data_IF_118012207589
#
_entry.id   IF_118012207589
#
_cell.length_a   1.000
_cell.length_b   1.000
_cell.length_c   1.000
_cell.angle_alpha   90.00
_cell.angle_beta   90.00
_cell.angle_gamma   90.00
#
_symmetry.space_group_name_H-M   'P 1'
#
loop_
_entity.id
_entity.type
_entity.pdbx_description
1 polymer ?
#
# COMPACT_ATOMS: atom_id res chain seq x y z
N UNK A 1 -29.04 15.62 -30.01
CA UNK A 1 -28.29 14.72 -29.52
C UNK A 1 -27.56 15.99 -28.59
N UNK A 2 -27.46 16.82 -27.42
CA UNK A 2 -26.38 17.15 -27.09
C UNK A 2 -25.53 16.48 -26.07
N UNK A 3 -24.38 16.78 -26.08
CA UNK A 3 -23.43 16.03 -25.61
C UNK A 3 -23.43 16.28 -23.76
N UNK A 4 -23.63 15.35 -23.02
CA UNK A 4 -22.90 16.08 -21.45
C UNK A 4 -22.17 16.06 -21.68
N UNK A 5 -21.66 16.94 -20.61
CA UNK A 5 -19.83 17.77 -20.47
C UNK A 5 -19.51 16.48 -19.41
N UNK A 6 -18.50 15.84 -19.31
CA UNK A 6 -18.07 15.06 -18.48
C UNK A 6 -18.47 15.34 -16.96
N UNK A 7 -19.19 15.01 -16.30
CA UNK A 7 -19.18 15.55 -14.74
C UNK A 7 -18.21 14.71 -13.94
N UNK A 8 -17.27 15.65 -13.53
CA UNK A 8 -16.04 15.10 -12.31
C UNK A 8 -16.81 14.39 -11.26
N UNK A 9 -17.10 13.04 -10.85
CA UNK A 9 -17.18 12.22 -10.20
C UNK A 9 -16.15 10.96 -10.04
N UNK A 10 -15.91 10.83 -9.01
CA UNK A 10 -14.68 9.71 -8.15
C UNK A 10 -15.16 8.76 -7.29
N UNK A 11 -14.81 7.52 -7.64
CA UNK A 11 -14.99 6.64 -6.43
C UNK A 11 -14.63 7.17 -5.01
N UNK A 12 -13.53 7.83 -5.07
CA UNK A 12 -12.13 8.06 -3.76
C UNK A 12 -13.05 9.67 -3.69
N UNK A 13 -13.36 10.06 -2.48
CA UNK A 13 -14.02 11.08 -1.49
C UNK A 13 -13.09 12.10 -1.40
N UNK A 14 -12.14 12.28 -2.39
CA UNK A 14 -10.41 12.76 -2.15
C UNK A 14 -11.25 14.20 -0.94
N UNK A 15 -9.72 14.45 -0.10
CA UNK A 15 -10.42 15.39 0.55
C UNK A 15 -9.30 16.61 0.48
N UNK A 16 -9.22 16.76 -0.32
CA UNK A 16 -8.07 17.76 -1.05
C UNK A 16 -9.33 19.33 -1.39
N UNK A 17 -9.85 19.95 -0.54
CA UNK A 17 -10.76 20.87 -0.92
C UNK A 17 -9.73 21.88 -1.70
N UNK A 18 -10.18 21.99 -3.03
CA UNK A 18 -10.31 23.68 -3.85
C UNK A 18 -11.11 24.12 -2.81
N UNK A 19 -10.91 24.66 -2.33
CA UNK A 19 -10.95 26.07 -1.28
C UNK A 19 -12.96 25.84 -0.96
N UNK A 20 -13.19 24.76 0.41
CA UNK A 20 -14.13 24.73 0.83
C UNK A 20 -15.10 24.00 0.50
N UNK A 21 -15.20 23.26 -0.43
CA UNK A 21 -16.03 21.88 -0.97
C UNK A 21 -15.56 20.79 -0.76
N UNK A 22 -16.66 19.95 0.21
CA UNK A 22 -16.93 18.87 0.68
C UNK A 22 -17.53 17.98 -0.40
N UNK A 23 -17.33 16.91 -0.50
CA UNK A 23 -17.87 15.69 -1.27
C UNK A 23 -18.58 14.43 -0.15
N UNK A 24 -19.60 13.81 -0.76
CA UNK A 24 -20.22 12.99 -0.59
C UNK A 24 -20.54 12.11 -0.84
N UNK A 25 -20.42 10.89 -0.24
CA UNK A 25 -20.33 9.73 -0.36
C UNK A 25 -21.71 9.24 -0.77
N UNK A 26 -21.92 8.25 -1.68
CA UNK A 26 -23.06 7.72 -2.05
C UNK A 26 -23.06 6.95 -0.93
N UNK A 27 -24.28 5.59 -0.26
CA UNK A 27 -24.64 4.80 0.92
C UNK A 27 -24.45 3.59 0.19
N UNK A 28 -24.55 3.36 -1.24
CA UNK A 28 -23.78 2.09 -1.40
C UNK A 28 -22.56 1.95 -1.64
N UNK A 29 -21.51 3.74 -1.70
CA UNK A 29 -20.65 3.14 -1.66
C UNK A 29 -19.68 3.77 -3.04
N UNK A 30 -20.82 3.75 -4.26
CA UNK A 30 -20.55 3.25 -5.51
C UNK A 30 -19.39 4.68 -5.88
N UNK A 31 -19.97 6.07 -5.39
CA UNK A 31 -19.75 7.29 -5.99
C UNK A 31 -19.34 8.25 -5.03
N UNK A 32 -18.53 9.38 -4.79
CA UNK A 32 -18.37 10.50 -4.40
C UNK A 32 -19.09 11.60 -5.18
N UNK A 33 -20.38 12.32 -4.68
CA UNK A 33 -20.21 13.24 -5.18
C UNK A 33 -20.19 15.03 -4.26
N UNK A 34 -19.88 16.29 -5.65
CA UNK A 34 -19.76 17.16 -4.51
C UNK A 34 -21.07 17.73 -4.56
N UNK A 35 -20.88 18.67 -3.71
CA UNK A 35 -22.27 19.24 -2.79
C UNK A 35 -23.31 19.75 -3.59
N UNK A 36 -22.52 20.42 -5.13
CA UNK A 36 -23.75 21.22 -6.05
C UNK A 36 -24.93 19.90 -6.36
N UNK A 37 -23.91 18.14 -6.51
CA UNK A 37 -24.58 17.15 -6.89
C UNK A 37 -25.56 16.80 -5.48
N UNK A 38 -25.53 17.12 -4.65
CA UNK A 38 -26.74 16.56 -3.43
C UNK A 38 -28.05 17.33 -3.79
N UNK A 39 -28.90 16.75 -3.41
CA UNK A 39 -30.48 17.25 -3.87
C UNK A 39 -30.67 18.33 -4.69
N UNK A 40 -29.99 18.39 -6.03
CA UNK A 40 -30.05 18.78 -7.40
C UNK A 40 -31.59 18.72 -7.99
N UNK A 41 -32.51 17.49 -7.34
CA UNK A 41 -33.26 17.06 -8.15
C UNK A 41 -32.95 15.84 -9.46
N UNK A 42 -31.69 15.01 -9.70
CA UNK A 42 -31.10 14.23 -10.68
C UNK A 42 -30.67 13.40 -9.30
N UNK A 43 -31.00 12.00 -10.03
CA UNK A 43 -30.22 10.90 -9.50
C UNK A 43 -29.03 10.48 -9.76
N UNK A 44 -27.89 10.90 -9.23
CA UNK A 44 -26.54 10.74 -9.20
C UNK A 44 -25.74 9.64 -8.72
N UNK A 45 -26.41 9.53 -7.26
CA UNK A 45 -25.65 7.53 -6.81
C UNK A 45 -27.00 7.09 -7.67
N UNK A 46 -26.15 5.63 -7.69
CA UNK A 46 -27.23 4.47 -8.52
C UNK A 46 -28.22 4.11 -7.49
N UNK A 47 -27.95 4.47 -5.87
CA UNK A 47 -29.11 3.88 -5.16
C UNK A 47 -30.19 4.75 -4.70
N UNK A 48 -30.22 6.40 -5.19
CA UNK A 48 -30.67 7.31 -5.19
C UNK A 48 -30.27 8.09 -3.80
N UNK A 49 -29.22 7.90 -3.18
CA UNK A 49 -29.01 8.13 -2.11
C UNK A 49 -28.64 9.86 -1.73
N UNK A 50 -28.18 10.07 -2.34
CA UNK A 50 -28.12 11.37 -3.03
C UNK A 50 -29.62 12.39 -2.65
N UNK A 51 -30.78 11.97 -3.35
CA UNK A 51 -31.85 12.32 -3.05
C UNK A 51 -32.59 12.05 -2.21
N UNK A 52 -32.71 11.71 -0.98
CA UNK A 52 -33.14 11.25 0.14
C UNK A 52 -34.04 12.06 0.61
N UNK A 53 -34.95 12.01 1.74
CA UNK A 53 -36.10 12.55 2.19
C UNK A 53 -35.91 13.70 2.97
N UNK A 54 -33.96 14.15 2.96
CA UNK A 54 -33.07 15.02 3.91
C UNK A 54 -32.93 16.03 3.16
N UNK A 55 -33.43 16.10 1.68
CA UNK A 55 -33.26 17.39 0.69
C UNK A 55 -34.24 18.19 1.11
N UNK A 56 -35.48 18.04 1.84
CA UNK A 56 -36.17 19.02 2.03
C UNK A 56 -35.42 20.14 2.96
N UNK A 57 -34.65 19.81 3.66
CA UNK A 57 -33.85 20.88 4.64
C UNK A 57 -32.80 21.51 4.23
N UNK A 58 -32.25 20.37 3.25
CA UNK A 58 -30.62 20.34 2.46
C UNK A 58 -30.41 21.91 2.48
N UNK A 59 -30.88 22.68 1.20
CA UNK A 59 -30.62 24.30 1.19
C UNK A 59 -31.04 24.97 2.48
N UNK A 60 -31.37 24.56 3.50
CA UNK A 60 -31.89 26.15 4.72
C UNK A 60 -31.11 25.00 6.00
N UNK A 61 -30.79 24.07 5.96
CA UNK A 61 -29.96 23.75 7.11
C UNK A 61 -29.05 24.61 8.20
N UNK A 62 -28.27 25.67 7.13
CA UNK A 62 -27.07 26.04 7.79
C UNK A 62 -27.31 27.57 7.93
N UNK A 63 -28.93 27.52 7.38
CA UNK A 63 -29.45 29.64 7.42
C UNK A 63 -29.78 30.08 9.11
N UNK A 64 -29.86 29.09 9.83
CA UNK A 64 -30.15 29.37 11.27
C UNK A 64 -29.14 28.48 12.74
N UNK A 65 -28.33 27.61 12.01
CA UNK A 65 -27.31 26.98 12.50
C UNK A 65 -26.15 27.82 11.92
N UNK A 66 -25.61 28.28 13.13
CA UNK A 66 -23.99 28.86 13.23
C UNK A 66 -23.15 28.43 13.96
N UNK A 67 -22.13 27.71 13.46
CA UNK A 67 -20.71 27.15 13.79
C UNK A 67 -19.79 28.38 14.84
N UNK A 68 -20.16 27.74 15.84
CA UNK A 68 -18.78 29.33 16.48
C UNK A 68 -17.17 28.91 16.89
N UNK A 69 -16.38 30.12 16.40
CA UNK A 69 -15.33 29.28 16.10
C UNK A 69 -15.05 30.32 15.21
N UNK A 70 -13.46 30.64 15.24
CA UNK A 70 -12.67 31.41 13.85
C UNK A 70 -12.41 30.07 13.12
N UNK A 71 -12.57 30.49 11.48
CA UNK A 71 -12.50 29.76 10.30
C UNK A 71 -13.03 28.32 10.76
N UNK A 72 -14.67 28.05 11.04
CA UNK A 72 -16.04 27.58 11.26
C UNK A 72 -16.67 27.53 9.98
N UNK A 73 -17.12 26.64 9.35
CA UNK A 73 -18.09 26.80 8.44
C UNK A 73 -19.31 25.53 8.62
N UNK A 74 -20.51 26.17 8.64
CA UNK A 74 -21.97 24.80 8.20
C UNK A 74 -21.74 24.15 6.88
N UNK A 75 -21.77 23.04 6.96
CA UNK A 75 -22.20 22.03 5.80
C UNK A 75 -23.67 21.47 6.01
N UNK A 76 -24.46 21.69 4.94
CA UNK A 76 -25.24 20.04 5.51
C UNK A 76 -25.16 18.82 5.29
N UNK A 77 -25.58 17.85 6.33
CA UNK A 77 -25.17 16.48 5.93
C UNK A 77 -26.71 15.75 6.10
N UNK A 78 -26.69 14.41 5.83
CA UNK A 78 -28.10 13.58 5.35
C UNK A 78 -28.94 13.43 6.95
N UNK A 79 -28.40 13.75 8.08
CA UNK A 79 -28.64 13.82 9.54
C UNK A 79 -28.85 14.89 10.32
N UNK A 80 -28.54 16.36 9.14
CA UNK A 80 -28.53 17.81 9.99
C UNK A 80 -27.31 18.29 9.66
N UNK A 81 -27.41 20.22 9.89
CA UNK A 81 -25.92 20.55 10.17
C UNK A 81 -24.85 20.37 10.55
N UNK A 82 -23.67 20.45 9.85
CA UNK A 82 -22.38 19.62 10.83
C UNK A 82 -21.43 21.02 10.77
N UNK A 83 -20.53 21.01 11.43
CA UNK A 83 -19.42 22.18 11.51
C UNK A 83 -18.28 21.95 11.10
N UNK A 84 -18.13 22.18 10.38
CA UNK A 84 -16.57 22.09 9.34
C UNK A 84 -14.85 22.96 9.68
N UNK A 85 -14.10 23.28 9.45
CA UNK A 85 -12.96 23.91 9.96
C UNK A 85 -12.09 24.13 8.80
N UNK A 86 -11.87 25.37 8.33
CA UNK A 86 -11.19 25.42 7.01
C UNK A 86 -10.07 26.23 7.65
N UNK A 87 -8.97 26.50 6.97
CA UNK A 87 -8.92 26.04 5.55
C UNK A 87 -8.77 24.17 5.41
N UNK A 88 -8.42 23.69 6.67
CA UNK A 88 -7.97 22.22 6.36
C UNK A 88 -9.05 21.22 7.06
N UNK A 89 -9.87 21.01 6.44
CA UNK A 89 -10.79 19.65 6.45
C UNK A 89 -10.67 18.99 7.11
N UNK A 90 -9.48 17.96 6.39
CA UNK A 90 -8.90 16.73 7.30
C UNK A 90 -7.73 16.90 8.23
N UNK A 91 -7.40 17.96 8.26
CA UNK A 91 -6.10 18.50 9.34
C UNK A 91 -6.78 18.82 10.81
N UNK A 92 -8.31 19.38 10.72
CA UNK A 92 -8.47 19.83 12.26
C UNK A 92 -10.40 19.51 11.88
N UNK A 93 -10.73 18.89 13.21
CA UNK A 93 -11.95 18.30 14.08
C UNK A 93 -12.88 19.49 14.86
N UNK A 94 -14.16 20.12 14.60
CA UNK A 94 -15.01 21.03 15.42
C UNK A 94 -15.70 20.13 16.45
N UNK A 95 -14.70 20.85 17.60
CA UNK A 95 -15.13 20.29 18.94
C UNK A 95 -16.30 20.88 19.23
N UNK A 96 -17.60 19.84 19.68
CA UNK A 96 -18.84 21.04 19.87
C UNK A 96 -18.75 21.26 21.20
N UNK A 97 -17.77 20.56 22.50
CA UNK A 97 -18.00 21.01 23.77
C UNK A 97 -17.07 22.25 23.23
N UNK A 98 -15.98 22.44 23.45
CA UNK A 98 -15.18 23.50 23.18
C UNK A 98 -15.40 25.04 21.97
N UNK A 99 -16.13 24.52 21.11
CA UNK A 99 -16.43 25.38 20.33
C UNK A 99 -15.43 25.92 19.47
N UNK A 100 -14.32 24.85 19.37
CA UNK A 100 -13.22 25.27 18.41
C UNK A 100 -12.72 23.84 17.61
N UNK A 101 -12.09 24.60 16.71
CA UNK A 101 -11.42 23.52 15.79
C UNK A 101 -10.16 23.18 16.29
N UNK A 102 -10.41 21.60 16.78
CA UNK A 102 -8.89 20.90 17.69
C UNK A 102 -8.20 20.45 16.03
N UNK A 103 -6.63 20.13 16.21
CA UNK A 103 -6.22 19.42 15.80
C UNK A 103 -6.31 18.17 15.59
N UNK A 104 -6.17 17.53 14.46
CA UNK A 104 -6.31 15.96 14.41
C UNK A 104 -5.01 15.34 13.86
N UNK A 105 -4.79 14.20 14.79
CA UNK A 105 -2.84 13.46 14.67
C UNK A 105 -3.53 12.56 13.95
N UNK A 106 -3.37 13.11 12.53
CA UNK A 106 -3.44 12.25 11.64
C UNK A 106 -2.22 10.65 11.49
N UNK A 107 -0.93 10.89 12.57
CA UNK A 107 0.10 9.78 12.59
C UNK A 107 -1.13 8.73 13.66
N UNK A 108 -2.31 9.27 13.92
CA UNK A 108 -2.97 8.25 14.49
C UNK A 108 -3.84 7.48 14.03
N UNK A 109 -4.34 7.84 12.70
CA UNK A 109 -5.08 7.15 11.44
C UNK A 109 -4.99 5.69 11.19
N UNK A 110 -6.06 4.92 11.23
CA UNK A 110 -6.15 3.57 10.49
C UNK A 110 -5.03 3.12 9.41
N UNK A 111 -5.24 4.33 8.37
CA UNK A 111 -4.50 4.70 7.02
C UNK A 111 -3.18 5.10 7.36
N UNK A 112 -1.95 5.06 7.24
CA UNK A 112 -0.66 5.53 7.07
C UNK A 112 -0.68 6.50 6.18
N UNK A 113 -0.36 8.27 6.74
CA UNK A 113 -0.34 9.16 5.66
C UNK A 113 0.89 9.66 5.53
N UNK A 114 2.52 9.24 5.63
CA UNK A 114 3.30 9.06 5.49
C UNK A 114 3.89 7.68 4.79
N UNK A 115 4.93 7.47 4.44
CA UNK A 115 5.47 6.14 4.13
C UNK A 115 6.62 5.38 4.98
N UNK A 116 7.24 6.31 5.86
CA UNK A 116 8.01 5.75 6.89
C UNK A 116 7.43 6.63 7.96
N UNK A 117 8.26 7.62 9.02
CA UNK A 117 7.62 8.41 9.84
C UNK A 117 6.95 9.60 9.96
N UNK A 118 6.12 9.45 10.99
CA UNK A 118 5.10 10.51 10.88
C UNK A 118 4.88 11.66 12.28
N UNK A 119 5.28 12.53 11.86
CA UNK A 119 5.11 13.70 13.64
C UNK A 119 3.99 14.67 13.21
N UNK A 120 2.75 14.45 14.29
CA UNK A 120 2.13 15.65 14.27
C UNK A 120 2.59 17.11 14.59
N UNK A 121 1.74 17.78 14.22
CA UNK A 121 2.01 19.20 14.51
C UNK A 121 0.31 20.01 14.39
N UNK A 122 0.21 21.03 15.14
CA UNK A 122 -0.93 21.82 14.39
C UNK A 122 -1.11 22.67 13.43
N UNK A 123 -2.29 21.86 13.14
CA UNK A 123 -2.77 22.12 11.51
C UNK A 123 -2.52 21.62 10.49
N UNK A 124 -0.96 20.39 10.67
CA UNK A 124 -0.29 19.67 9.64
C UNK A 124 0.31 19.01 10.01
N UNK A 125 0.80 17.74 9.19
CA UNK A 125 1.81 16.85 9.54
C UNK A 125 2.99 17.07 8.65
N UNK A 126 3.93 16.70 8.90
CA UNK A 126 5.58 16.14 8.52
C UNK A 126 5.78 14.87 8.88
N UNK A 127 6.61 14.53 7.32
CA UNK A 127 6.95 13.40 7.41
C UNK A 127 8.35 13.41 7.49
N UNK A 128 8.99 12.16 7.75
CA UNK A 128 10.56 11.97 7.89
C UNK A 128 11.01 10.89 7.21
N UNK A 129 12.25 10.84 6.22
CA UNK A 129 12.21 9.76 5.71
C UNK A 129 13.76 9.34 6.95
N UNK A 130 13.62 8.02 7.17
CA UNK A 130 14.83 7.33 7.90
C UNK A 130 16.15 7.38 6.70
N UNK A 131 17.34 7.59 7.48
CA UNK A 131 18.49 7.47 7.27
C UNK A 131 18.80 6.82 5.53
N UNK A 132 19.33 7.85 4.66
CA UNK A 132 19.62 6.70 3.14
C UNK A 132 18.89 7.08 2.04
N UNK A 133 17.15 7.41 2.69
CA UNK A 133 15.97 8.00 2.11
C UNK A 133 16.16 9.28 1.64
N UNK A 134 15.60 9.62 0.76
CA UNK A 134 14.57 10.69 0.25
C UNK A 134 13.47 11.19 0.36
N UNK A 135 12.96 12.58 0.57
CA UNK A 135 11.61 12.86 0.50
C UNK A 135 11.56 13.00 -1.24
N UNK A 136 9.95 12.75 -1.58
CA UNK A 136 9.19 13.26 -2.77
C UNK A 136 9.17 14.32 -3.28
N UNK A 137 8.93 15.37 -4.00
CA UNK A 137 8.09 16.35 -3.90
C UNK A 137 7.05 16.78 -3.48
N UNK A 138 6.07 15.47 -3.11
CA UNK A 138 4.89 16.65 -2.12
C UNK A 138 4.99 16.16 -0.49
N UNK A 139 6.66 15.16 -0.50
CA UNK A 139 7.04 15.13 1.34
C UNK A 139 5.91 13.82 1.74
N UNK A 140 5.73 13.01 1.22
CA UNK A 140 4.64 11.85 1.53
C UNK A 140 5.39 10.56 1.61
N UNK A 141 6.11 10.60 0.60
CA UNK A 141 7.04 9.22 -0.05
C UNK A 141 8.39 9.70 0.08
N UNK A 142 9.03 8.50 0.83
CA UNK A 142 10.12 8.26 1.04
C UNK A 142 11.04 7.29 -0.33
N UNK A 143 12.37 7.20 -0.75
CA UNK A 143 12.61 6.35 -1.83
C UNK A 143 13.96 6.70 -1.73
N UNK A 144 14.49 5.12 -1.62
CA UNK A 144 16.37 4.65 -1.50
C UNK A 144 16.94 5.56 -3.04
N UNK A 145 18.31 6.30 -2.39
CA UNK A 145 18.85 7.13 -3.59
C UNK A 145 19.45 5.75 -4.50
N UNK A 146 20.29 4.95 -3.87
CA UNK A 146 20.69 4.50 -4.64
C UNK A 146 21.14 2.67 -3.42
N UNK A 147 21.55 1.67 -3.79
CA UNK A 147 21.31 1.14 -5.40
C UNK A 147 20.10 1.04 -5.78
N UNK A 148 19.76 1.12 -7.28
CA UNK A 148 18.46 0.70 -7.59
C UNK A 148 18.12 -0.71 -7.30
N UNK A 149 16.32 -0.56 -6.98
CA UNK A 149 15.79 -2.03 -6.67
C UNK A 149 15.93 -2.86 -7.91
N UNK A 150 16.12 -4.34 -7.52
CA UNK A 150 15.70 -5.04 -8.02
C UNK A 150 14.78 -6.26 -7.73
N UNK A 151 14.17 -6.76 -8.76
CA UNK A 151 12.96 -7.22 -8.77
C UNK A 151 13.00 -8.79 -8.76
N UNK A 152 13.67 -10.28 -8.13
CA UNK A 152 13.96 -11.19 -8.92
C UNK A 152 12.49 -12.06 -8.86
N UNK A 153 12.70 -12.77 -9.66
CA UNK A 153 11.48 -13.89 -10.24
C UNK A 153 11.64 -14.99 -10.67
N UNK A 154 10.99 -15.70 -10.55
CA UNK A 154 11.23 -17.42 -11.36
C UNK A 154 10.40 -17.43 -12.67
N UNK A 155 10.97 -17.81 -14.01
CA UNK A 155 9.92 -18.01 -15.13
C UNK A 155 9.97 -19.88 -14.96
N UNK A 156 9.37 -20.75 -15.28
CA UNK A 156 9.29 -22.23 -15.67
C UNK A 156 10.73 -22.79 -15.46
N UNK A 157 11.77 -22.08 -15.96
CA UNK A 157 13.03 -22.48 -16.69
C UNK A 157 14.32 -21.26 -16.25
N UNK A 158 14.22 -20.66 -15.88
CA UNK A 158 15.13 -19.27 -15.85
C UNK A 158 14.94 -18.76 -14.19
N UNK A 159 15.78 -18.25 -13.71
CA UNK A 159 15.89 -17.04 -12.40
C UNK A 159 16.38 -16.05 -13.21
N UNK A 160 15.43 -14.71 -13.28
CA UNK A 160 15.37 -13.21 -13.80
C UNK A 160 15.59 -12.50 -12.26
N UNK A 161 15.82 -11.02 -13.12
CA UNK A 161 15.55 -10.10 -11.92
C UNK A 161 15.19 -8.86 -13.31
N UNK A 162 14.95 -7.93 -12.67
CA UNK A 162 14.44 -6.44 -13.10
C UNK A 162 14.96 -5.41 -12.73
N UNK A 163 15.86 -4.39 -13.27
CA UNK A 163 16.06 -3.38 -12.40
C UNK A 163 15.06 -2.50 -12.44
N UNK A 164 14.39 -2.17 -11.74
CA UNK A 164 12.94 -1.41 -12.22
C UNK A 164 13.19 0.00 -12.49
N UNK A 165 13.89 0.96 -12.03
CA UNK A 165 14.15 2.27 -12.75
C UNK A 165 14.67 2.36 -14.39
N UNK A 166 15.73 1.55 -14.65
CA UNK A 166 16.49 1.27 -16.09
C UNK A 166 15.63 0.04 -16.78
N UNK A 167 14.85 -0.69 -16.48
CA UNK A 167 13.90 -1.32 -16.84
C UNK A 167 15.13 -3.06 -17.48
N UNK A 168 16.13 -2.88 -17.50
CA UNK A 168 17.42 -3.86 -17.08
C UNK A 168 16.71 -5.16 -17.11
N UNK A 169 16.14 -6.36 -17.83
CA UNK A 169 16.16 -7.75 -17.30
C UNK A 169 17.05 -8.41 -17.47
N UNK A 170 17.87 -9.23 -16.90
CA UNK A 170 19.06 -10.16 -16.21
C UNK A 170 18.57 -11.44 -16.37
N UNK A 171 19.20 -12.67 -16.72
CA UNK A 171 19.20 -13.40 -16.78
C UNK A 171 20.02 -14.33 -15.58
N UNK A 172 20.01 -14.66 -14.24
CA UNK A 172 20.73 -15.13 -13.91
C UNK A 172 21.33 -16.93 -13.67
N UNK A 173 19.97 -17.08 -14.04
CA UNK A 173 20.35 -18.74 -14.36
C UNK A 173 19.59 -19.49 -15.01
N UNK A 174 19.56 -20.15 -16.10
CA UNK A 174 18.92 -20.68 -17.38
C UNK A 174 18.88 -22.47 -17.38
N UNK A 175 18.03 -23.01 -17.88
CA UNK A 175 18.24 -24.09 -18.33
C UNK A 175 17.52 -25.34 -16.97
N UNK A 176 17.14 -24.17 -16.29
CA UNK A 176 16.38 -25.17 -14.78
C UNK A 176 14.86 -26.22 -15.16
N UNK A 177 14.82 -27.01 -14.95
CA UNK A 177 13.64 -28.01 -15.44
C UNK A 177 12.31 -27.49 -14.95
N UNK A 178 12.28 -26.71 -13.46
CA UNK A 178 11.28 -26.26 -13.26
C UNK A 178 11.67 -25.74 -12.27
N UNK A 179 12.19 -24.03 -12.23
CA UNK A 179 11.81 -22.89 -11.17
C UNK A 179 10.93 -23.11 -10.53
N UNK A 180 10.87 -22.89 -9.07
CA UNK A 180 9.85 -22.56 -7.77
C UNK A 180 10.63 -21.04 -7.16
N UNK A 181 10.96 -20.96 -5.78
CA UNK A 181 10.94 -20.00 -4.81
C UNK A 181 12.63 -19.44 -5.31
N UNK A 182 12.72 -18.26 -5.09
CA UNK A 182 13.95 -17.19 -5.45
C UNK A 182 14.01 -16.54 -4.12
N UNK A 183 15.14 -16.38 -3.61
CA UNK A 183 15.52 -15.40 -2.59
C UNK A 183 17.19 -15.02 -2.30
N UNK A 184 17.53 -13.53 -2.21
CA UNK A 184 18.55 -13.23 -2.01
C UNK A 184 19.08 -12.66 -1.17
N UNK A 185 20.13 -12.51 -0.57
CA UNK A 185 20.56 -11.84 0.71
C UNK A 185 21.47 -11.05 0.97
N UNK A 186 21.96 -10.35 -0.37
CA UNK A 186 22.55 -8.99 -0.67
C UNK A 186 23.73 -9.46 -1.69
N UNK A 187 24.47 -10.83 -1.48
CA UNK A 187 25.74 -11.37 -1.74
C UNK A 187 25.48 -12.69 -2.50
N UNK A 188 24.23 -13.61 -1.76
CA UNK A 188 23.83 -14.44 -2.72
C UNK A 188 22.61 -14.44 -3.09
N UNK A 189 22.43 -15.09 -3.68
CA UNK A 189 21.11 -15.80 -4.57
C UNK A 189 20.89 -17.61 -4.70
N UNK A 190 19.96 -17.48 -4.22
CA UNK A 190 19.41 -19.05 -3.93
C UNK A 190 17.92 -19.29 -4.32
N UNK A 191 17.75 -20.43 -4.96
CA UNK A 191 16.82 -20.69 -6.01
C UNK A 191 15.91 -22.52 -5.59
N UNK A 192 15.00 -22.40 -6.10
CA UNK A 192 14.27 -24.13 -6.15
C UNK A 192 14.44 -24.78 -7.11
N UNK A 193 14.65 -26.01 -7.20
CA UNK A 193 14.30 -26.58 -8.40
C UNK A 193 13.31 -27.54 -8.05
N UNK A 194 12.26 -28.11 -8.55
CA UNK A 194 11.25 -28.88 -8.10
C UNK A 194 10.84 -30.14 -8.32
N UNK A 195 11.73 -30.20 -10.09
CA UNK A 195 11.14 -30.79 -11.32
C UNK A 195 11.37 -32.57 -10.54
N UNK A 196 10.88 -33.01 -10.98
CA UNK A 196 10.59 -34.66 -10.21
C UNK A 196 12.24 -35.30 -10.42
N UNK A 197 12.51 -35.56 -9.49
CA UNK A 197 14.45 -36.25 -9.54
C UNK A 197 15.19 -35.56 -9.87
N UNK A 198 14.69 -34.46 -10.01
CA UNK A 198 15.83 -33.07 -10.26
C UNK A 198 15.69 -31.80 -9.17
N UNK A 199 15.12 -32.61 -7.66
CA UNK A 199 14.78 -31.62 -6.81
C UNK A 199 16.21 -31.28 -5.96
N UNK A 200 16.05 -29.79 -5.61
CA UNK A 200 17.55 -29.18 -5.32
C UNK A 200 17.25 -27.40 -4.96
N UNK A 201 17.80 -27.52 -3.60
CA UNK A 201 17.92 -25.40 -3.65
C UNK A 201 19.29 -25.61 -4.07
N UNK A 202 19.70 -24.70 -4.43
CA UNK A 202 21.17 -24.13 -5.07
C UNK A 202 20.98 -22.58 -4.30
N UNK A 203 22.55 -22.35 -4.38
CA UNK A 203 23.04 -20.93 -3.93
C UNK A 203 24.25 -20.71 -4.84
N UNK A 204 24.53 -19.33 -4.95
CA UNK A 204 25.53 -18.79 -5.88
C UNK A 204 25.66 -17.23 -5.69
N UNK A 205 26.61 -16.75 -5.86
CA UNK A 205 27.18 -15.47 -5.63
C UNK A 205 26.11 -15.03 -6.77
N UNK A 206 25.39 -13.48 -6.82
CA UNK A 206 25.18 -12.81 -8.27
C UNK A 206 25.99 -12.21 -8.49
N UNK A 207 27.02 -12.12 -9.11
CA UNK A 207 28.26 -11.49 -9.56
C UNK A 207 28.66 -12.56 -10.41
N UNK A 208 29.02 -13.74 -9.88
CA UNK A 208 29.63 -15.14 -10.58
C UNK A 208 29.15 -16.41 -10.50
N UNK A 209 27.59 -16.19 -10.82
CA UNK A 209 26.66 -17.52 -10.63
C UNK A 209 27.59 -18.76 -11.84
N UNK A 210 28.54 -18.33 -12.68
CA UNK A 210 28.84 -19.95 -13.32
C UNK A 210 29.86 -20.02 -12.18
N UNK A 211 30.62 -19.68 -11.62
CA UNK A 211 31.66 -20.67 -11.17
C UNK A 211 31.42 -20.54 -9.17
N UNK A 212 30.76 -20.00 -9.18
CA UNK A 212 29.80 -20.09 -7.44
C UNK A 212 28.75 -20.74 -7.32
N UNK A 213 28.23 -21.40 -8.29
CA UNK A 213 26.98 -22.29 -8.15
C UNK A 213 27.37 -23.71 -7.35
N UNK A 214 26.70 -23.63 -6.35
CA UNK A 214 26.38 -24.77 -5.66
C UNK A 214 25.03 -25.23 -5.02
N UNK A 215 24.93 -26.97 -4.86
CA UNK A 215 23.98 -27.67 -4.54
C UNK A 215 24.07 -27.13 -2.88
N UNK A 216 22.85 -26.33 -2.03
CA UNK A 216 22.86 -26.43 -1.02
C UNK A 216 21.75 -27.38 -0.38
N UNK A 217 20.85 -27.93 -1.13
CA UNK A 217 20.29 -28.65 -0.29
C UNK A 217 19.63 -29.95 -1.62
N UNK A 218 20.01 -30.89 -1.41
CA UNK A 218 19.78 -32.07 -2.36
C UNK A 218 19.15 -33.42 -2.03
N UNK A 219 18.97 -33.46 -0.94
CA UNK A 219 18.33 -34.63 -0.43
C UNK A 219 17.39 -34.11 0.73
N UNK A 220 16.41 -35.50 0.66
CA UNK A 220 14.94 -35.39 1.51
C UNK A 220 13.92 -34.30 0.57
N UNK A 221 14.11 -33.89 -0.43
CA UNK A 221 13.46 -33.21 -0.98
C UNK A 221 11.90 -33.84 -1.99
N UNK A 222 11.20 -33.79 -2.06
CA UNK A 222 9.91 -34.57 -2.75
C UNK A 222 9.36 -33.37 -3.87
N UNK A 223 8.35 -32.03 -2.99
CA UNK A 223 8.05 -31.57 -3.88
C UNK A 223 8.70 -29.62 -3.12
N UNK A 224 9.70 -29.35 -3.27
CA UNK A 224 10.47 -27.89 -2.43
C UNK A 224 9.14 -26.82 -3.00
N UNK A 225 9.09 -26.00 -2.24
CA UNK A 225 8.11 -24.96 -3.01
C UNK A 225 9.10 -23.30 -2.96
N UNK A 226 8.82 -22.86 -1.70
CA UNK A 226 9.64 -21.61 -1.51
C UNK A 226 10.65 -21.56 -0.79
N UNK A 227 11.48 -20.44 -0.94
CA UNK A 227 12.66 -20.24 0.29
C UNK A 227 12.71 -18.72 0.80
N UNK A 228 12.76 -18.63 2.39
CA UNK A 228 12.83 -17.71 3.13
C UNK A 228 14.27 -18.11 3.57
N UNK A 229 15.40 -16.51 3.63
CA UNK A 229 16.51 -16.56 3.54
C UNK A 229 16.56 -15.18 5.27
N UNK A 230 16.75 -15.82 6.22
CA UNK A 230 17.26 -14.81 7.79
C UNK A 230 18.99 -14.81 7.55
N UNK A 231 19.26 -13.38 6.55
CA UNK A 231 21.01 -13.42 6.71
C UNK A 231 21.20 -12.35 7.62
N UNK A 232 20.56 -12.03 8.97
CA UNK A 232 21.14 -11.68 10.38
C UNK A 232 21.52 -12.90 11.05
N UNK A 233 20.38 -13.90 11.28
CA UNK A 233 20.75 -15.06 12.11
C UNK A 233 21.61 -16.52 11.34
N UNK A 234 21.31 -16.41 10.41
CA UNK A 234 22.27 -17.07 8.94
C UNK A 234 21.60 -18.48 8.90
N UNK A 235 20.37 -18.04 9.02
CA UNK A 235 19.67 -19.43 8.67
C UNK A 235 18.71 -19.06 7.36
N UNK A 236 18.35 -20.48 6.77
CA UNK A 236 17.33 -20.85 6.00
C UNK A 236 15.86 -21.36 6.04
N UNK A 237 15.07 -20.86 5.52
CA UNK A 237 13.43 -21.60 6.21
C UNK A 237 13.46 -22.20 4.02
N UNK A 238 12.77 -23.09 3.97
CA UNK A 238 11.53 -23.72 2.98
C UNK A 238 10.65 -24.74 3.32
N UNK A 239 9.91 -24.68 2.26
CA UNK A 239 8.65 -25.76 2.46
C UNK A 239 8.84 -26.74 1.71
N UNK A 240 8.50 -27.87 1.74
CA UNK A 240 8.23 -29.13 1.35
C UNK A 240 6.56 -29.45 1.38
N UNK A 241 5.82 -29.51 -0.32
CA UNK A 241 4.69 -29.16 -0.02
C UNK A 241 4.24 -31.13 0.35
N UNK A 242 5.35 -31.99 -1.32
CA UNK A 242 4.47 -32.98 -0.85
C UNK A 242 4.72 -33.57 0.98
N UNK A 243 5.82 -33.42 1.79
CA UNK A 243 6.32 -33.76 2.45
C UNK A 243 5.38 -32.95 3.39
N UNK A 244 4.41 -32.04 3.29
CA UNK A 244 3.57 -31.51 4.09
C UNK A 244 4.60 -30.44 5.38
N UNK A 245 6.04 -30.09 4.87
CA UNK A 245 6.69 -29.55 6.42
C UNK A 245 7.54 -28.37 5.99
N UNK A 246 7.79 -27.57 7.14
CA UNK A 246 8.55 -26.28 6.48
C UNK A 246 10.11 -26.83 7.11
N UNK A 247 11.14 -26.67 6.71
CA UNK A 247 12.71 -27.03 7.18
C UNK A 247 13.20 -25.68 7.10
N UNK A 248 13.88 -25.60 8.62
CA UNK A 248 15.13 -24.39 9.04
C UNK A 248 15.94 -25.30 9.16
N UNK A 249 17.18 -24.35 8.53
CA UNK A 249 18.89 -24.77 8.52
C UNK A 249 19.71 -23.74 8.69
N UNK A 250 20.86 -24.23 8.91
CA UNK A 250 21.82 -22.78 8.84
C UNK A 250 21.79 -22.58 7.54
N UNK A 251 22.84 -21.34 7.59
CA UNK A 251 22.88 -21.09 6.28
C UNK A 251 24.12 -21.84 4.97
N UNK A 252 24.80 -22.62 5.94
CA UNK A 252 25.43 -23.58 4.84
C UNK A 252 25.08 -25.60 4.26
N UNK A 253 23.45 -25.40 5.00
CA UNK A 253 22.81 -26.46 4.54
C UNK A 253 23.81 -27.08 6.15
N UNK A 254 24.35 -27.38 6.91
CA UNK A 254 24.83 -28.35 7.40
C UNK A 254 24.39 -28.92 8.55
N UNK A 255 23.48 -27.83 9.37
CA UNK A 255 21.94 -28.56 10.34
C UNK A 255 20.61 -28.56 10.04
N UNK A 256 20.08 -29.08 9.31
CA UNK A 256 18.41 -28.50 9.16
C UNK A 256 17.54 -29.30 10.22
N UNK A 257 16.34 -28.65 10.73
CA UNK A 257 15.38 -29.38 11.23
C UNK A 257 14.38 -29.16 10.78
N UNK A 258 13.16 -29.90 10.80
CA UNK A 258 11.44 -29.73 10.77
C UNK A 258 10.66 -29.03 11.88
N UNK A 259 10.08 -27.91 11.31
CA UNK A 259 9.20 -27.09 12.13
C UNK A 259 7.81 -27.81 11.82
N UNK A 260 7.14 -28.16 12.58
CA UNK A 260 5.77 -29.11 12.71
C UNK A 260 5.26 -27.69 13.51
#
# INVERSE_FOLDING_TARGET
MRGRSARNVSIYCNELPSLGERNYKCLDESLCLPASMMCDGLQDCRDASDEGPFCKKWHTMCNNYNCSGNGTVCSPERYGPTCLCIPSLSLRQYNYVTKKCDDVNECLQERPVCSHMCVNADGHFICECDHGYRSDEFGYLCYANDPEAMLFFSTRNDIRYLKIKSKQMVTVAAGIKQAHGVSFDGTYIYWVEAAQGHQSIFKAQLDDVKDTKQVLVGLGLEDPGDIAIDYLGGNIYFSDAERGIISACRADASICTSIN
#
